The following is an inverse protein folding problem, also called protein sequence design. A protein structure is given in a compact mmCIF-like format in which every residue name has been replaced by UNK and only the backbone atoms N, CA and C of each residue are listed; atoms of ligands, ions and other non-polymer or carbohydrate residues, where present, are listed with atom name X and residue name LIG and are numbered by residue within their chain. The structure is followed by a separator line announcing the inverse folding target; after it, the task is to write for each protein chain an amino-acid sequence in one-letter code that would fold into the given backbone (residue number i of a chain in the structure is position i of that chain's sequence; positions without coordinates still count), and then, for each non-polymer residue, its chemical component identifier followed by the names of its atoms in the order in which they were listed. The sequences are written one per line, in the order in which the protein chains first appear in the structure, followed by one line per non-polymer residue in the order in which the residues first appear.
data_IF_788941816928
#
_entry.id   IF_788941816928
#
_cell.length_a   1.000
_cell.length_b   1.000
_cell.length_c   1.000
_cell.angle_alpha   90.00
_cell.angle_beta   90.00
_cell.angle_gamma   90.00
#
_symmetry.space_group_name_H-M   'P 1'
#
loop_
_entity.id
_entity.type
_entity.pdbx_description
1 polymer ?
#
# COMPACT_ATOMS: atom_id res chain seq x y z
N UNK A 1 15.25 -6.70 -3.97
CA UNK A 1 14.48 -5.87 -4.34
C UNK A 1 13.29 -6.81 -5.03
N UNK A 2 11.97 -6.66 -4.08
CA UNK A 2 10.67 -7.78 -4.43
C UNK A 2 10.53 -7.32 -6.12
N UNK A 3 9.95 -6.02 -6.56
CA UNK A 3 9.72 -5.47 -7.68
C UNK A 3 10.42 -6.34 -8.69
N UNK A 4 11.81 -6.14 -8.73
CA UNK A 4 12.42 -7.17 -9.92
C UNK A 4 11.96 -8.55 -10.38
N UNK A 5 11.05 -8.97 -9.34
CA UNK A 5 10.88 -10.64 -9.29
C UNK A 5 9.71 -10.67 -9.82
N UNK A 6 8.99 -9.74 -10.06
CA UNK A 6 7.73 -9.66 -11.01
C UNK A 6 8.09 -10.13 -11.94
N UNK A 7 6.71 -11.78 -12.36
CA UNK A 7 7.26 -12.19 -13.52
C UNK A 7 6.48 -11.88 -14.67
N UNK A 8 6.77 -12.45 -15.88
CA UNK A 8 6.35 -11.63 -16.93
C UNK A 8 4.44 -12.29 -17.10
N UNK A 9 3.94 -10.73 -17.11
CA UNK A 9 2.46 -10.37 -17.74
C UNK A 9 2.25 -9.55 -18.04
N UNK A 10 0.88 -10.18 -19.30
CA UNK A 10 0.64 -9.26 -20.11
C UNK A 10 -0.12 -8.27 -19.70
N UNK A 11 0.15 -6.82 -20.35
CA UNK A 11 -0.64 -5.39 -20.74
C UNK A 11 0.24 -4.97 -18.54
N UNK A 12 1.04 -5.38 -18.30
CA UNK A 12 1.48 -4.81 -17.32
C UNK A 12 2.65 -4.32 -16.75
N UNK A 13 2.94 -3.12 -15.90
CA UNK A 13 4.54 -2.84 -15.53
C UNK A 13 4.30 -2.69 -14.04
N UNK A 14 5.12 -3.00 -13.36
CA UNK A 14 5.71 -2.62 -12.29
C UNK A 14 6.26 -1.36 -11.71
N UNK A 15 6.42 -0.91 -10.79
CA UNK A 15 6.36 0.38 -10.29
C UNK A 15 6.91 0.50 -9.22
N UNK A 16 7.99 0.94 -8.65
CA UNK A 16 8.81 0.85 -7.47
C UNK A 16 8.64 2.69 -7.17
N UNK A 17 8.53 2.52 -5.77
CA UNK A 17 8.30 4.61 -5.45
C UNK A 17 8.77 4.59 -4.07
N UNK A 18 9.96 5.37 -3.90
CA UNK A 18 10.43 5.67 -2.38
C UNK A 18 9.07 6.28 -1.76
N UNK A 19 8.92 5.34 -0.78
CA UNK A 19 8.10 5.53 0.48
C UNK A 19 6.27 6.59 0.02
N UNK A 20 6.88 7.45 0.32
CA UNK A 20 6.03 8.51 0.58
C UNK A 20 5.94 9.96 -0.62
N UNK A 21 7.36 9.54 -1.53
CA UNK A 21 7.05 9.89 -2.87
C UNK A 21 5.57 9.26 -4.25
N UNK A 22 5.01 8.79 -3.27
CA UNK A 22 3.96 7.76 -4.07
C UNK A 22 3.01 9.50 -4.52
N UNK A 23 3.00 10.32 -3.88
CA UNK A 23 2.34 11.40 -4.68
C UNK A 23 2.98 12.08 -5.83
N UNK A 24 3.48 11.75 -6.70
CA UNK A 24 4.23 12.38 -7.78
C UNK A 24 3.14 11.09 -8.77
N UNK A 25 2.39 10.03 -8.51
CA UNK A 25 1.48 9.66 -9.24
C UNK A 25 0.00 9.97 -9.37
N UNK A 26 -0.18 11.04 -8.77
CA UNK A 26 -1.32 11.80 -9.07
C UNK A 26 -1.41 12.73 -10.06
N UNK A 27 -0.60 12.59 -10.88
CA UNK A 27 -0.05 13.53 -12.18
C UNK A 27 -0.34 12.57 -13.13
N UNK A 28 -0.39 11.20 -12.83
CA UNK A 28 -0.58 10.05 -14.01
C UNK A 28 -2.01 9.70 -14.62
N UNK A 29 -1.97 10.50 -14.93
CA UNK A 29 -4.07 10.85 -15.55
C UNK A 29 -4.44 9.09 -16.07
N UNK A 30 -3.24 8.24 -16.45
CA UNK A 30 -4.47 7.00 -17.24
C UNK A 30 -4.04 5.87 -16.33
N UNK A 31 -3.55 6.37 -15.05
CA UNK A 31 -3.97 5.43 -13.95
C UNK A 31 -5.17 5.37 -13.36
N UNK A 32 -5.87 6.53 -13.16
CA UNK A 32 -7.28 7.00 -13.00
C UNK A 32 -8.16 5.50 -13.90
N UNK A 33 -8.38 4.74 -15.01
CA UNK A 33 -8.55 3.54 -15.57
C UNK A 33 -8.10 2.15 -15.70
N UNK A 34 -6.90 2.09 -14.66
CA UNK A 34 -5.98 1.31 -15.03
C UNK A 34 -6.17 0.24 -13.70
N UNK A 35 -6.35 -0.86 -13.58
CA UNK A 35 -5.88 -1.93 -12.74
C UNK A 35 -4.90 -1.89 -11.92
N UNK A 36 -5.28 -1.05 -10.52
CA UNK A 36 -3.91 -0.62 -9.45
C UNK A 36 -3.87 -1.85 -8.07
N UNK A 37 -2.57 -2.63 -7.74
CA UNK A 37 -2.18 -3.35 -7.66
C UNK A 37 -1.28 -2.85 -6.57
N UNK A 38 -1.66 -2.82 -4.91
CA UNK A 38 -0.49 -2.22 -4.24
C UNK A 38 0.12 -3.54 -2.96
N UNK A 39 1.37 -3.33 -2.64
CA UNK A 39 1.99 -3.92 -1.81
C UNK A 39 2.96 -2.85 -0.93
N UNK A 40 2.93 -3.34 -0.19
CA UNK A 40 4.00 -2.60 1.42
C UNK A 40 3.94 -3.73 2.38
N UNK A 41 4.87 -2.97 3.18
CA UNK A 41 5.40 -3.86 4.50
C UNK A 41 3.72 -3.49 5.49
N UNK A 42 3.55 -4.93 5.91
CA UNK A 42 2.26 -4.91 7.07
C UNK A 42 2.49 -3.92 8.11
N UNK A 43 2.71 -2.32 7.64
CA UNK A 43 2.94 -1.91 9.13
C UNK A 43 2.38 -0.84 9.14
N UNK A 44 2.43 0.60 10.15
CA UNK A 44 1.74 1.61 9.93
C UNK A 44 2.06 2.68 8.82
N UNK A 45 3.53 2.68 8.45
CA UNK A 45 3.72 3.31 7.54
C UNK A 45 3.07 2.72 5.76
N UNK A 46 3.20 1.37 5.38
CA UNK A 46 2.49 1.14 5.11
C UNK A 46 1.81 1.11 4.55
N UNK A 47 -0.01 0.90 5.50
CA UNK A 47 -0.93 1.30 5.50
C UNK A 47 -1.21 2.95 5.16
N UNK A 48 -0.73 3.91 5.81
CA UNK A 48 -0.62 5.23 5.15
C UNK A 48 -0.06 5.49 4.15
N UNK A 49 0.70 4.89 3.30
CA UNK A 49 1.34 5.32 1.59
C UNK A 49 -0.56 4.27 1.14
N UNK A 50 -0.90 3.37 1.18
CA UNK A 50 -2.17 2.28 1.01
C UNK A 50 -3.01 4.03 1.00
N UNK A 51 -3.28 4.18 2.20
CA UNK A 51 -4.55 5.34 2.05
C UNK A 51 -4.06 6.63 1.67
N UNK A 52 -3.42 6.72 1.07
CA UNK A 52 -2.77 7.74 0.30
C UNK A 52 -3.08 7.68 -1.11
N UNK A 53 -2.55 6.73 -1.44
CA UNK A 53 -2.91 6.05 -2.97
C UNK A 53 -4.23 5.85 -3.21
N UNK A 54 -5.11 5.52 -2.21
CA UNK A 54 -6.49 5.53 -2.38
C UNK A 54 -7.64 6.48 -2.51
N UNK A 55 -6.59 7.64 -2.00
CA UNK A 55 -7.31 9.11 -1.76
C UNK A 55 -7.22 9.56 -3.68
N UNK A 56 -6.40 8.77 -4.25
CA UNK A 56 -6.15 9.37 -5.82
C UNK A 56 -6.80 8.38 -6.47
N UNK A 57 -6.17 7.24 -6.11
CA UNK A 57 -7.21 6.14 -7.29
C UNK A 57 -8.23 5.19 -6.14
N UNK A 58 -9.04 5.49 -5.74
CA UNK A 58 -9.98 4.42 -4.76
C UNK A 58 -9.90 3.48 -5.27
N UNK A 59 -9.84 2.83 -6.43
CA UNK A 59 -10.13 1.36 -6.82
C UNK A 59 -9.12 0.33 -6.83
N UNK A 60 -7.89 0.88 -6.06
CA UNK A 60 -6.44 0.16 -5.36
C UNK A 60 -6.72 -0.35 -4.37
N UNK A 61 -6.39 -1.91 -5.26
CA UNK A 61 -6.52 -2.91 -4.22
C UNK A 61 -5.18 -3.43 -3.85
N UNK A 62 -5.32 -3.63 -2.50
CA UNK A 62 -4.30 -4.22 -1.53
C UNK A 62 -4.01 -5.33 -1.93
N UNK A 63 -2.85 -6.12 -2.23
CA UNK A 63 -2.27 -7.31 -2.10
C UNK A 63 -1.23 -7.82 -1.11
N UNK A 64 -1.23 -8.96 -0.64
CA UNK A 64 -0.69 -9.24 0.68
C UNK A 64 -0.56 -8.35 2.26
N UNK A 65 -1.25 -7.68 1.97
CA UNK A 65 -1.74 -7.09 3.18
C UNK A 65 -3.04 -7.08 4.02
N UNK A 66 -3.05 -8.75 4.30
CA UNK A 66 -4.29 -8.88 5.34
C UNK A 66 -3.78 -9.56 6.25
N UNK A 67 -5.20 -9.73 7.28
CA UNK A 67 -4.56 -10.69 8.59
C UNK A 67 -4.05 -12.25 7.81
N UNK A 68 -4.35 -12.64 7.08
CA UNK A 68 -4.38 -14.21 6.63
C UNK A 68 -2.85 -14.49 6.15
N UNK A 69 -2.33 -13.25 5.63
CA UNK A 69 -0.90 -12.78 5.34
C UNK A 69 -0.05 -12.84 6.51
N UNK A 70 -0.41 -11.64 7.55
CA UNK A 70 0.46 -11.81 8.48
C UNK A 70 0.16 -12.44 9.52
N UNK A 71 -0.56 -13.46 9.75
CA UNK A 71 -0.32 -14.46 10.61
C UNK A 71 0.62 -15.60 9.73
N UNK A 72 0.26 -15.59 8.51
CA UNK A 72 1.18 -17.21 7.91
C UNK A 72 2.23 -16.61 8.29
N UNK A 73 2.86 -15.70 7.78
CA UNK A 73 4.45 -15.22 8.42
C UNK A 73 4.39 -13.92 9.59
N UNK A 74 4.20 -14.85 10.60
CA UNK A 74 3.96 -14.02 12.05
C UNK A 74 5.71 -14.48 12.10
N UNK A 75 6.29 -15.11 11.85
CA UNK A 75 7.64 -15.59 12.43
C UNK A 75 8.41 -14.10 12.03
N UNK A 76 8.04 -13.21 11.31
CA UNK A 76 8.81 -12.44 10.55
C UNK A 76 8.66 -11.06 10.94
N UNK A 77 7.47 -10.99 12.23
CA UNK A 77 7.01 -9.81 12.57
C UNK A 77 8.17 -8.73 13.61
N UNK A 78 8.46 -7.58 13.56
CA UNK A 78 9.65 -7.48 14.57
C UNK A 78 9.02 -5.69 15.19
N UNK A 79 9.20 -5.14 15.62
CA UNK A 79 8.60 -3.65 16.07
C UNK A 79 8.71 -2.71 15.25
N UNK A 80 8.00 -2.20 15.00
CA UNK A 80 7.52 -1.50 13.76
C UNK A 80 7.39 0.18 14.32
N UNK A 81 8.00 1.34 12.82
CA UNK A 81 8.14 2.44 13.62
C UNK A 81 6.50 3.35 13.92
N UNK A 82 6.47 3.46 15.38
CA UNK A 82 5.29 4.28 15.18
C UNK A 82 4.57 5.48 14.15
N UNK A 83 3.84 5.50 14.44
CA UNK A 83 2.97 6.82 13.79
C UNK A 83 2.70 7.86 14.03
N UNK A 84 2.70 8.95 13.84
CA UNK A 84 1.95 10.26 14.23
C UNK A 84 0.76 10.41 14.08
N UNK A 85 0.29 9.72 13.18
CA UNK A 85 -0.98 10.46 12.90
C UNK A 85 -1.93 9.98 14.37
N UNK A 86 -2.37 10.86 14.73
CA UNK A 86 -3.05 10.82 15.72
C UNK A 86 -4.45 10.01 15.44
N UNK A 87 -4.55 9.09 15.99
CA UNK A 87 -6.28 8.57 15.53
C UNK A 87 -7.36 9.20 16.64
N UNK A 88 -7.93 10.04 16.60
CA UNK A 88 -9.36 10.21 17.55
C UNK A 88 -10.45 8.89 17.48
N UNK A 89 -10.48 8.35 18.31
CA UNK A 89 -11.42 7.59 18.55
C UNK A 89 -13.01 7.72 18.73
N UNK A 90 -13.28 9.05 18.66
CA UNK A 90 -14.52 9.21 19.45
C UNK A 90 -14.84 9.86 18.01
N UNK A 91 -14.63 9.58 16.67
CA UNK A 91 -15.38 9.25 15.43
C UNK A 91 -16.01 7.86 15.36
N UNK A 92 -15.70 6.60 15.85
CA UNK A 92 -16.08 5.09 16.28
C UNK A 92 -17.17 5.21 17.16
N UNK A 93 -17.77 5.78 18.07
CA UNK A 93 -18.79 5.37 18.92
C UNK A 93 -19.92 6.33 18.33
N UNK A 94 -20.11 6.14 17.37
CA UNK A 94 -21.52 6.96 16.16
C UNK A 94 -21.97 6.27 15.59
#
# INVERSE_FOLDING_TARGET
MNFLTLPYLKDTFGLFVGGFGIEILKQIDWLKNSNIFYWGDIDAQGFQILSQIRSYFPHTKSVMMDFKTLNLFQQFIVSGTPTNTNIDFSEFDR
#
